data_IF_473836252757
#
_entry.id   IF_473836252757
#
_cell.length_a   1.000
_cell.length_b   1.000
_cell.length_c   1.000
_cell.angle_alpha   90.00
_cell.angle_beta   90.00
_cell.angle_gamma   90.00
#
_symmetry.space_group_name_H-M   'P 1'
#
loop_
_entity.id
_entity.type
_entity.pdbx_description
1 polymer ?
#
# COMPACT_ATOMS: atom_id res chain seq x y z
N UNK A 1 -5.30 -25.75 -19.26
CA UNK A 1 -4.10 -24.47 -18.92
C UNK A 1 -3.58 -23.42 -20.15
N UNK A 2 -4.04 -22.28 -19.09
CA UNK A 2 -3.61 -21.17 -20.17
C UNK A 2 -2.71 -20.45 -19.28
N UNK A 3 -1.63 -20.73 -19.83
CA UNK A 3 -0.14 -19.95 -19.90
C UNK A 3 -0.34 -18.23 -19.75
N UNK A 4 -1.45 -18.15 -19.41
CA UNK A 4 -1.41 -16.50 -19.41
C UNK A 4 -2.15 -15.85 -17.82
N UNK A 5 -1.84 -16.60 -16.53
CA UNK A 5 -2.66 -16.20 -15.91
C UNK A 5 -1.22 -16.18 -14.34
N UNK A 6 0.09 -16.26 -14.84
CA UNK A 6 0.87 -15.92 -14.20
C UNK A 6 0.98 -14.27 -13.78
N UNK A 7 0.38 -13.75 -12.54
CA UNK A 7 0.63 -12.23 -11.99
C UNK A 7 1.08 -11.43 -12.56
N UNK A 8 2.75 -12.62 -12.16
CA UNK A 8 4.78 -12.44 -12.18
C UNK A 8 4.75 -11.75 -13.74
N UNK A 9 4.31 -12.25 -14.61
CA UNK A 9 4.78 -12.43 -16.18
C UNK A 9 4.21 -11.00 -17.10
N UNK A 10 3.34 -10.35 -16.16
CA UNK A 10 2.87 -9.16 -16.64
C UNK A 10 4.06 -7.70 -16.27
N UNK A 11 4.63 -7.51 -17.78
CA UNK A 11 5.82 -6.59 -17.65
C UNK A 11 5.29 -5.09 -17.17
N UNK A 12 4.05 -4.68 -16.66
CA UNK A 12 3.55 -3.76 -15.70
C UNK A 12 4.10 -4.32 -14.44
N UNK A 13 3.64 -5.45 -13.83
CA UNK A 13 4.13 -6.25 -12.70
C UNK A 13 5.20 -5.76 -12.34
N UNK A 14 6.34 -5.91 -13.22
CA UNK A 14 8.01 -5.79 -13.57
C UNK A 14 8.22 -4.31 -13.48
N UNK A 15 7.47 -3.81 -13.94
CA UNK A 15 8.04 -2.04 -13.92
C UNK A 15 7.62 -1.51 -12.80
N UNK A 16 6.74 -1.98 -12.35
CA UNK A 16 6.29 -1.22 -10.30
C UNK A 16 6.93 -1.69 -9.80
N UNK A 17 7.33 -3.41 -9.41
CA UNK A 17 8.46 -4.23 -8.37
C UNK A 17 9.62 -2.73 -8.74
N UNK A 18 9.82 -3.04 -9.97
CA UNK A 18 11.87 -2.54 -10.42
C UNK A 18 11.98 -1.02 -10.03
N UNK A 19 10.19 -0.21 -9.99
CA UNK A 19 10.59 1.11 -9.81
C UNK A 19 10.40 1.52 -8.06
N UNK A 20 9.65 0.48 -7.30
CA UNK A 20 9.78 0.48 -5.92
C UNK A 20 11.37 0.17 -5.28
N UNK A 21 12.63 -0.94 -6.14
CA UNK A 21 13.74 -0.74 -5.81
C UNK A 21 14.05 0.56 -5.95
N UNK A 22 13.93 1.25 -7.58
CA UNK A 22 14.57 2.61 -8.14
C UNK A 22 13.99 3.51 -6.74
N UNK A 23 12.93 3.39 -6.06
CA UNK A 23 12.16 4.27 -4.72
C UNK A 23 13.58 3.99 -3.79
N UNK A 24 13.31 2.91 -3.48
CA UNK A 24 14.03 2.56 -2.14
C UNK A 24 16.25 3.13 -2.44
N UNK A 25 16.50 2.69 -3.70
CA UNK A 25 18.22 3.40 -3.45
C UNK A 25 17.68 4.85 -3.78
N UNK A 26 16.89 5.84 -4.43
CA UNK A 26 16.63 7.40 -4.35
C UNK A 26 16.62 7.59 -3.14
N UNK A 27 15.64 7.09 -2.28
CA UNK A 27 15.44 7.32 -0.53
C UNK A 27 16.71 7.12 0.58
N UNK A 28 17.65 6.31 0.00
CA UNK A 28 18.93 5.95 0.47
C UNK A 28 19.46 6.82 0.08
N UNK A 29 19.82 7.51 -0.90
CA UNK A 29 20.54 8.53 -1.50
C UNK A 29 20.51 9.87 -0.69
N UNK A 30 19.45 9.91 -0.14
CA UNK A 30 18.58 10.92 0.95
C UNK A 30 18.91 10.89 1.88
N UNK A 31 18.20 9.79 2.56
CA UNK A 31 18.63 9.49 3.68
C UNK A 31 19.46 7.84 3.99
N UNK A 32 20.73 7.89 4.16
CA UNK A 32 21.75 6.81 4.07
C UNK A 32 20.90 6.00 5.34
N UNK A 33 20.79 6.70 6.32
CA UNK A 33 20.26 5.86 7.48
C UNK A 33 18.90 5.22 7.85
N UNK A 34 18.02 5.21 6.86
CA UNK A 34 17.01 4.70 6.57
C UNK A 34 17.09 3.66 6.25
N UNK A 35 16.06 2.70 7.00
CA UNK A 35 15.85 1.10 7.14
C UNK A 35 15.05 0.71 5.95
N UNK A 36 15.29 -0.23 5.22
CA UNK A 36 13.91 -0.85 4.28
C UNK A 36 13.14 -1.78 5.14
N UNK A 37 11.82 -1.77 4.30
CA UNK A 37 10.63 -2.64 4.81
C UNK A 37 10.17 -3.62 3.84
N UNK A 38 9.08 -3.09 3.34
CA UNK A 38 8.39 -3.65 2.30
C UNK A 38 8.22 -2.99 1.04
N UNK A 39 8.40 -3.46 -0.09
CA UNK A 39 7.94 -2.24 -1.40
C UNK A 39 7.24 -3.30 -2.66
N UNK A 40 6.15 -3.77 -2.32
CA UNK A 40 5.09 -4.48 -3.60
C UNK A 40 4.98 -3.41 -4.67
N UNK A 41 4.56 -3.97 -5.81
CA UNK A 41 3.71 -3.63 -6.33
C UNK A 41 2.38 -3.38 -5.94
N UNK A 42 1.71 -2.57 -6.85
CA UNK A 42 0.27 -2.62 -6.72
C UNK A 42 -0.45 -2.62 -7.68
N UNK A 43 -1.77 -2.30 -7.62
CA UNK A 43 -2.81 -2.49 -8.96
C UNK A 43 -2.61 -1.00 -9.81
N UNK A 44 -2.18 0.15 -9.72
CA UNK A 44 -2.00 1.44 -10.03
C UNK A 44 -0.88 1.72 -10.06
N UNK A 45 0.44 1.20 -9.04
CA UNK A 45 2.01 1.71 -9.22
C UNK A 45 2.59 0.33 -8.00
N UNK A 46 2.87 1.19 -7.15
CA UNK A 46 4.22 0.47 -6.39
C UNK A 46 4.10 1.44 -4.87
N UNK A 47 4.50 0.90 -4.06
CA UNK A 47 5.01 1.93 -2.35
C UNK A 47 5.98 1.09 -2.15
N UNK A 48 6.80 1.85 -1.25
CA UNK A 48 8.21 1.08 -0.32
C UNK A 48 7.55 1.86 1.25
N UNK A 49 7.96 0.97 1.81
CA UNK A 49 8.21 1.15 3.66
C UNK A 49 9.27 1.30 3.98
N UNK A 50 9.63 2.55 4.66
CA UNK A 50 10.55 2.97 5.53
C UNK A 50 10.67 3.46 6.50
N UNK A 51 11.52 2.80 7.67
CA UNK A 51 11.87 3.78 8.73
C UNK A 51 12.83 4.57 8.83
N UNK A 52 12.48 5.98 9.17
CA UNK A 52 13.34 7.07 8.84
C UNK A 52 14.11 7.37 10.35
N UNK A 53 13.64 6.52 11.52
CA UNK A 53 13.66 7.13 12.63
C UNK A 53 13.53 8.35 13.22
N UNK A 54 14.48 9.80 12.93
CA UNK A 54 14.15 10.92 13.62
C UNK A 54 14.01 11.78 12.34
N UNK A 55 14.35 11.64 11.31
CA UNK A 55 14.42 12.07 10.00
C UNK A 55 13.38 12.05 8.86
N UNK A 56 11.86 11.66 9.23
CA UNK A 56 10.99 11.65 8.30
C UNK A 56 11.07 12.36 6.84
N UNK A 57 10.33 11.57 5.55
CA UNK A 57 10.28 12.47 4.80
C UNK A 57 8.83 12.93 5.02
N UNK A 58 8.66 14.21 4.28
CA UNK A 58 7.24 14.79 3.76
C UNK A 58 7.10 14.60 2.21
N UNK A 59 5.80 15.45 2.09
CA UNK A 59 5.02 15.34 0.57
C UNK A 59 6.12 16.42 -0.20
N UNK A 60 6.86 17.45 0.93
CA UNK A 60 7.72 18.33 0.63
C UNK A 60 9.01 17.63 -0.25
N UNK A 61 9.40 16.58 0.23
CA UNK A 61 10.62 16.07 -0.63
C UNK A 61 10.43 15.09 -1.93
N UNK A 62 8.69 14.77 -1.69
CA UNK A 62 8.63 13.95 -3.34
C UNK A 62 9.36 14.70 -4.69
N UNK A 63 9.51 15.43 -4.68
CA UNK A 63 9.83 15.96 -5.88
C UNK A 63 11.42 16.03 -5.95
N UNK A 64 12.00 15.84 -4.60
CA UNK A 64 13.39 15.90 -4.99
C UNK A 64 13.52 14.06 -5.34
N UNK A 65 12.73 13.26 -4.66
CA UNK A 65 13.02 12.15 -4.46
C UNK A 65 12.89 11.14 -6.19
N UNK A 66 11.96 11.81 -6.54
CA UNK A 66 11.23 11.89 -7.84
C UNK A 66 12.38 12.03 -8.77
N UNK A 67 13.39 12.99 -8.78
CA UNK A 67 14.25 13.48 -9.68
C UNK A 67 15.36 13.08 -9.29
N UNK A 68 15.92 12.14 -8.53
CA UNK A 68 16.37 11.38 -8.12
C UNK A 68 16.33 9.71 -8.68
N UNK A 69 15.44 9.05 -8.76
CA UNK A 69 14.82 7.92 -9.59
C UNK A 69 14.61 8.11 -11.02
N UNK A 70 14.55 9.13 -11.33
CA UNK A 70 14.70 9.64 -12.66
C UNK A 70 16.22 9.81 -13.06
N UNK A 71 17.06 10.60 -12.23
CA UNK A 71 18.60 9.93 -12.79
C UNK A 71 18.75 8.89 -12.45
N UNK A 72 18.48 7.90 -11.71
CA UNK A 72 19.02 6.20 -11.33
C UNK A 72 18.28 5.19 -12.87
N UNK A 73 17.27 5.98 -13.24
CA UNK A 73 16.69 5.37 -15.15
C UNK A 73 18.17 5.93 -16.12
N UNK A 74 18.34 7.10 -15.85
CA UNK A 74 19.30 7.31 -16.96
C UNK A 74 20.58 6.42 -17.25
N UNK A 75 20.97 5.87 -15.76
CA UNK A 75 21.84 5.05 -15.75
C UNK A 75 21.86 3.72 -16.27
N UNK A 76 20.97 3.16 -16.57
CA UNK A 76 20.24 1.81 -17.20
C UNK A 76 21.12 0.74 -16.72
N UNK A 77 20.98 0.64 -15.41
CA UNK A 77 21.56 -0.39 -15.12
C UNK A 77 20.94 -1.56 -15.37
N UNK A 78 21.44 -2.88 -14.93
CA UNK A 78 20.29 -4.30 -15.45
C UNK A 78 20.58 -4.60 -13.22
N UNK A 79 18.95 -5.29 -13.46
CA UNK A 79 18.55 -5.97 -12.46
C UNK A 79 19.07 -6.99 -12.42
N UNK A 80 20.01 -7.56 -11.43
CA UNK A 80 20.69 -9.00 -11.13
C UNK A 80 20.53 -9.68 -10.10
N UNK A 81 19.69 -10.60 -10.44
CA UNK A 81 19.67 -11.59 -9.54
C UNK A 81 20.31 -12.26 -8.70
N UNK A 82 20.50 -12.50 -7.71
CA UNK A 82 21.46 -13.93 -6.88
C UNK A 82 20.89 -14.25 -5.51
N UNK A 83 21.44 -15.33 -5.46
CA UNK A 83 20.97 -16.15 -4.27
C UNK A 83 21.54 -16.48 -3.18
N UNK A 84 21.32 -16.44 -2.03
CA UNK A 84 22.87 -16.54 -0.96
C UNK A 84 22.07 -17.85 0.02
N UNK A 85 22.45 -18.33 0.91
CA UNK A 85 22.12 -19.14 1.87
C UNK A 85 21.31 -18.56 3.24
N UNK A 86 20.25 -19.12 4.06
CA UNK A 86 19.70 -18.44 5.00
C UNK A 86 20.94 -17.65 6.08
N UNK A 87 22.07 -18.45 5.91
CA UNK A 87 22.90 -18.15 7.11
C UNK A 87 23.56 -16.90 6.43
N UNK A 88 24.01 -16.90 5.47
CA UNK A 88 24.86 -15.82 4.53
C UNK A 88 23.89 -14.24 4.29
N UNK A 89 22.58 -14.76 4.45
CA UNK A 89 21.62 -13.37 4.02
C UNK A 89 21.35 -12.92 5.09
N UNK A 90 21.54 -13.63 6.38
CA UNK A 90 21.06 -13.15 7.71
C UNK A 90 22.47 -12.30 8.01
N UNK A 91 23.55 -12.84 7.88
CA UNK A 91 24.90 -12.34 8.03
C UNK A 91 25.05 -11.11 6.98
N UNK A 92 24.72 -10.76 6.28
CA UNK A 92 24.75 -9.96 5.22
C UNK A 92 24.06 -8.16 5.84
N UNK A 93 22.12 -9.10 5.73
CA UNK A 93 21.54 -7.97 6.04
C UNK A 93 21.79 -7.53 7.30
N UNK A 94 22.36 -8.31 8.77
CA UNK A 94 22.33 -7.82 10.30
C UNK A 94 23.68 -6.50 10.00
N UNK A 95 24.91 -7.23 8.70
CA UNK A 95 25.91 -5.97 8.87
C UNK A 95 25.51 -4.71 8.06
N UNK A 96 24.07 -4.83 7.41
CA UNK A 96 23.67 -3.55 6.60
C UNK A 96 22.71 -2.61 7.96
N UNK A 97 22.90 -3.41 8.63
CA UNK A 97 21.27 -2.98 10.05
C UNK A 97 19.80 -2.83 9.17
N UNK A 98 19.58 -4.22 8.65
CA UNK A 98 18.17 -3.93 7.81
C UNK A 98 17.38 -4.98 8.94
N UNK A 99 16.97 -4.31 9.69
CA UNK A 99 16.42 -4.84 10.68
C UNK A 99 15.35 -5.65 10.60
N UNK A 100 14.26 -5.19 9.93
CA UNK A 100 13.18 -5.32 9.38
C UNK A 100 13.40 -6.72 8.17
N UNK A 101 14.30 -6.66 7.49
CA UNK A 101 14.47 -7.92 6.38
C UNK A 101 15.08 -8.70 7.18
N UNK A 102 15.98 -8.70 8.38
CA UNK A 102 16.32 -9.76 9.41
C UNK A 102 15.25 -10.52 9.74
N UNK A 103 14.32 -10.05 10.33
CA UNK A 103 12.69 -10.53 10.89
C UNK A 103 12.79 -11.21 9.86
N UNK A 104 12.00 -10.62 8.69
CA UNK A 104 11.80 -11.20 7.88
C UNK A 104 12.09 -12.56 7.19
N UNK A 105 13.16 -12.72 6.76
CA UNK A 105 14.50 -13.78 6.52
C UNK A 105 14.26 -14.73 7.41
N UNK A 106 14.19 -14.81 8.95
CA UNK A 106 14.07 -15.63 9.72
C UNK A 106 12.81 -16.41 9.62
N UNK A 107 11.40 -15.24 9.48
CA UNK A 107 10.11 -16.31 9.42
C UNK A 107 10.48 -17.11 8.12
N UNK A 108 11.13 -16.20 6.99
CA UNK A 108 10.80 -17.21 6.00
C UNK A 108 11.44 -18.76 5.84
N UNK A 109 12.64 -18.35 6.46
CA UNK A 109 13.07 -19.94 7.21
C UNK A 109 12.77 -20.48 8.08
N UNK A 110 11.68 -20.36 8.77
CA UNK A 110 11.04 -20.90 10.14
C UNK A 110 10.06 -21.25 8.96
N UNK A 111 9.24 -20.87 8.18
CA UNK A 111 7.72 -21.23 7.37
C UNK A 111 8.24 -22.90 7.14
N UNK A 112 9.26 -22.95 6.31
CA UNK A 112 9.77 -23.99 5.41
C UNK A 112 9.42 -23.82 4.35
N UNK A 113 9.20 -22.65 3.76
CA UNK A 113 8.51 -22.19 2.08
C UNK A 113 9.65 -22.06 1.45
N UNK A 114 10.94 -21.95 1.99
CA UNK A 114 12.11 -21.78 1.16
C UNK A 114 12.68 -22.91 0.39
N UNK A 115 12.36 -22.42 -1.16
CA UNK A 115 13.32 -23.59 -1.88
C UNK A 115 14.98 -23.42 -2.12
N UNK A 116 15.05 -24.60 -1.60
CA UNK A 116 16.64 -24.99 -1.52
C UNK A 116 17.50 -24.27 -0.12
N UNK A 117 16.77 -23.48 0.69
CA UNK A 117 17.34 -22.63 1.84
C UNK A 117 18.23 -21.30 1.59
N UNK A 118 17.87 -21.14 0.63
CA UNK A 118 18.19 -20.05 -0.13
C UNK A 118 17.35 -18.76 -0.31
N UNK A 119 17.94 -17.47 -0.20
CA UNK A 119 17.18 -16.44 -0.05
C UNK A 119 17.38 -15.61 -1.16
N UNK A 120 16.59 -15.08 -2.20
CA UNK A 120 16.86 -14.40 -3.52
C UNK A 120 17.12 -12.64 -3.01
N UNK A 121 17.98 -12.18 -3.89
CA UNK A 121 18.46 -11.05 -3.86
C UNK A 121 18.54 -10.29 -5.43
N UNK A 122 17.80 -9.21 -5.42
CA UNK A 122 18.16 -8.02 -6.30
C UNK A 122 18.94 -7.13 -6.92
N UNK A 123 20.16 -6.88 -7.34
CA UNK A 123 21.13 -5.76 -7.57
C UNK A 123 20.71 -4.99 -8.50
N UNK A 124 20.44 -3.69 -8.69
CA UNK A 124 21.10 -2.06 -9.57
C UNK A 124 21.67 -1.42 -8.94
N UNK A 125 22.54 -1.11 -9.73
CA UNK A 125 24.37 -0.50 -9.42
C UNK A 125 24.26 -0.61 -8.05
N UNK A 126 24.89 0.26 -7.61
CA UNK A 126 25.06 0.27 -5.96
C UNK A 126 24.04 -0.47 -4.51
N UNK A 127 22.73 -1.11 -5.12
CA UNK A 127 21.70 -0.75 -4.72
C UNK A 127 21.73 -2.38 -4.89
N UNK A 128 21.09 -3.01 -3.30
CA UNK A 128 21.13 -4.26 -3.31
C UNK A 128 19.64 -4.35 -2.32
N UNK A 129 18.94 -5.74 -2.79
CA UNK A 129 17.50 -5.45 -1.38
C UNK A 129 16.82 -7.06 -1.89
N UNK A 130 16.46 -7.59 -0.63
CA UNK A 130 15.77 -8.91 -0.60
C UNK A 130 14.84 -8.64 -0.87
N UNK A 131 14.62 -9.91 -2.03
CA UNK A 131 13.23 -9.69 -2.97
C UNK A 131 13.37 -11.13 -3.95
N UNK A 132 12.00 -11.71 -4.21
CA UNK A 132 12.00 -12.52 -4.66
C UNK A 132 11.85 -12.41 -6.73
N UNK A 133 11.50 -11.39 -6.74
CA UNK A 133 11.69 -10.41 -8.01
C UNK A 133 10.06 -10.86 -8.37
N UNK A 134 9.75 -10.66 -9.92
CA UNK A 134 10.83 -10.55 -11.07
C UNK A 134 10.94 -8.95 -11.09
N UNK A 135 11.70 -9.04 -12.09
CA UNK A 135 11.95 -7.24 -12.28
C UNK A 135 11.81 -7.19 -13.93
N UNK A 136 11.88 -6.19 -14.35
CA UNK A 136 12.82 -5.92 -15.72
C UNK A 136 14.03 -5.48 -15.68
N UNK A 137 14.68 -6.65 -16.89
CA UNK A 137 16.26 -7.07 -17.55
C UNK A 137 16.74 -5.76 -16.73
N UNK A 138 16.68 -4.78 -17.17
CA UNK A 138 17.66 -3.30 -17.00
C UNK A 138 16.62 -2.07 -16.31
N UNK A 139 17.03 -0.98 -16.38
CA UNK A 139 16.33 0.44 -15.45
C UNK A 139 15.79 1.22 -16.88
N UNK A 140 16.33 0.97 -18.11
CA UNK A 140 15.93 1.48 -19.36
C UNK A 140 14.69 0.79 -19.82
N UNK A 141 14.05 -0.06 -19.31
CA UNK A 141 12.60 -0.44 -19.94
C UNK A 141 11.54 -0.13 -18.91
N UNK A 142 11.63 0.57 -18.11
CA UNK A 142 11.22 1.34 -17.00
C UNK A 142 11.20 2.71 -17.96
N UNK A 143 9.39 3.30 -18.61
CA UNK A 143 9.08 4.20 -19.03
C UNK A 143 9.33 5.33 -17.88
N UNK A 144 10.68 6.56 -18.53
CA UNK A 144 10.49 7.31 -17.43
C UNK A 144 9.30 8.23 -16.68
N UNK A 145 8.50 8.65 -18.41
CA UNK A 145 7.65 9.62 -18.02
C UNK A 145 6.27 8.60 -17.72
N UNK A 146 6.32 7.63 -17.68
CA UNK A 146 5.29 6.65 -17.57
C UNK A 146 4.85 6.46 -15.35
N UNK A 147 5.88 7.43 -14.65
CA UNK A 147 5.73 7.21 -13.05
C UNK A 147 5.86 8.44 -12.30
N UNK A 148 5.16 8.56 -11.50
CA UNK A 148 4.87 9.89 -10.35
C UNK A 148 5.16 9.24 -8.88
N UNK A 149 5.44 9.76 -7.74
CA UNK A 149 5.18 9.70 -7.08
C UNK A 149 3.96 10.45 -6.36
N UNK A 150 3.01 9.99 -5.47
CA UNK A 150 1.75 10.44 -5.29
C UNK A 150 1.61 10.88 -4.00
N UNK A 151 1.76 10.09 -2.77
CA UNK A 151 1.50 10.11 -1.77
C UNK A 151 2.04 9.64 -0.15
N UNK A 152 2.23 10.46 0.52
CA UNK A 152 2.63 9.46 1.93
C UNK A 152 1.85 8.97 2.66
N UNK A 153 1.68 8.25 3.47
CA UNK A 153 1.20 7.33 4.69
C UNK A 153 1.92 6.42 5.68
N UNK A 154 1.35 6.91 6.67
CA UNK A 154 1.99 5.88 7.84
C UNK A 154 1.29 4.29 7.49
N UNK A 155 2.38 3.26 7.93
CA UNK A 155 2.02 2.07 8.33
C UNK A 155 2.72 1.28 9.63
N UNK A 156 2.47 0.37 9.86
CA UNK A 156 2.45 -0.09 11.31
C UNK A 156 3.38 -1.84 10.58
N UNK A 157 4.43 -1.95 11.22
CA UNK A 157 5.52 -2.93 10.58
C UNK A 157 4.54 -4.30 11.32
N UNK A 158 4.20 -5.41 9.86
CA UNK A 158 3.11 -6.41 10.26
C UNK A 158 1.66 -6.24 10.59
N UNK A 159 1.21 -4.59 10.68
CA UNK A 159 0.28 -4.15 10.72
C UNK A 159 -0.23 -4.13 12.10
N UNK A 160 0.81 -4.31 12.88
CA UNK A 160 0.52 -4.49 14.37
C UNK A 160 0.59 -2.76 14.64
N UNK A 161 -0.49 -1.86 15.50
CA UNK A 161 -0.18 -1.01 15.73
C UNK A 161 1.02 -0.68 17.16
N UNK A 162 1.27 -1.97 18.04
CA UNK A 162 2.30 -1.81 18.92
C UNK A 162 3.75 -1.86 18.61
N UNK A 163 4.21 -1.57 16.94
CA UNK A 163 5.43 -2.25 16.53
C UNK A 163 5.45 -1.03 16.00
N UNK A 164 6.62 -0.69 14.96
CA UNK A 164 7.42 0.77 14.92
C UNK A 164 6.51 1.13 13.57
N UNK A 165 6.08 2.74 13.65
CA UNK A 165 5.46 3.14 12.70
C UNK A 165 6.52 3.46 11.73
N UNK A 166 6.14 2.95 10.30
CA UNK A 166 7.00 3.24 9.23
C UNK A 166 5.96 4.32 8.11
N UNK A 167 6.64 4.77 7.39
CA UNK A 167 6.34 5.81 6.59
C UNK A 167 6.45 4.98 4.83
N UNK A 168 5.51 4.99 4.79
CA UNK A 168 5.16 4.21 3.42
C UNK A 168 4.76 5.40 2.15
N UNK A 169 6.01 5.74 1.40
CA UNK A 169 5.95 6.12 0.05
C UNK A 169 5.17 5.27 -1.35
N UNK A 170 4.05 6.14 -1.85
CA UNK A 170 3.42 5.67 -2.76
C UNK A 170 3.95 6.19 -4.07
N UNK A 171 4.24 5.37 -5.38
CA UNK A 171 4.14 6.07 -7.05
C UNK A 171 3.23 5.60 -7.52
N UNK A 172 2.67 6.03 -8.43
CA UNK A 172 2.07 5.46 -9.34
C UNK A 172 2.98 4.89 -11.00
N UNK A 173 2.60 4.07 -11.10
CA UNK A 173 3.67 3.31 -12.85
C UNK A 173 2.37 2.74 -13.57
N UNK A 174 2.77 3.08 -14.83
CA UNK A 174 1.87 2.95 -16.37
C UNK A 174 3.09 2.78 -17.22
N UNK A 175 2.00 1.85 -18.66
CA UNK A 175 3.18 1.93 -19.31
C UNK A 175 3.83 2.60 -20.28
N UNK A 176 3.12 3.91 -20.10
CA UNK A 176 2.87 5.46 -21.06
C UNK A 176 2.47 6.49 -20.17
N UNK A 177 3.14 7.68 -20.50
CA UNK A 177 2.67 9.21 -20.02
C UNK A 177 1.68 9.39 -20.01
N UNK A 178 0.90 8.66 -21.59
CA UNK A 178 -0.62 8.68 -21.58
C UNK A 178 -1.83 8.13 -20.38
N UNK A 179 -1.29 7.09 -20.62
CA UNK A 179 -2.21 6.37 -19.31
C UNK A 179 -2.09 6.71 -17.51
N UNK A 180 -0.75 7.52 -17.15
CA UNK A 180 -0.52 8.25 -15.86
C UNK A 180 -1.20 9.19 -16.34
N UNK A 181 -1.13 10.09 -17.36
CA UNK A 181 -1.90 11.44 -16.56
C UNK A 181 -3.41 10.94 -17.29
N UNK A 182 -4.08 9.89 -17.67
CA UNK A 182 -5.61 9.43 -17.99
C UNK A 182 -6.23 8.81 -16.22
N UNK A 183 -5.15 8.27 -15.90
CA UNK A 183 -5.35 7.77 -14.38
C UNK A 183 -5.62 9.00 -13.57
N UNK A 184 -4.46 9.80 -13.57
CA UNK A 184 -4.52 10.91 -12.44
C UNK A 184 -5.87 11.99 -12.94
N UNK A 185 -6.17 12.22 -14.79
CA UNK A 185 -7.40 12.80 -14.34
C UNK A 185 -8.84 12.31 -13.87
N UNK A 186 -9.12 10.66 -14.18
CA UNK A 186 -9.90 10.14 -13.32
C UNK A 186 -10.52 10.39 -11.97
N UNK A 187 -8.60 10.08 -11.65
CA UNK A 187 -8.72 9.89 -10.05
C UNK A 187 -9.15 11.00 -9.40
N UNK A 188 -8.79 12.66 -10.39
CA UNK A 188 -8.99 14.16 -9.54
C UNK A 188 -10.57 14.52 -9.64
N UNK A 189 -11.28 14.03 -10.77
CA UNK A 189 -12.78 14.05 -11.03
C UNK A 189 -13.16 12.52 -10.08
N UNK A 190 -12.80 11.43 -9.38
CA UNK A 190 -13.35 10.87 -8.57
C UNK A 190 -13.28 11.64 -7.13
N UNK A 191 -12.18 12.30 -7.05
CA UNK A 191 -11.79 13.10 -5.62
C UNK A 191 -12.97 14.01 -5.35
N UNK A 192 -13.29 15.01 -6.49
CA UNK A 192 -14.42 15.76 -6.99
C UNK A 192 -15.58 15.66 -6.41
N UNK A 193 -15.89 14.31 -6.44
CA UNK A 193 -17.28 13.26 -6.55
C UNK A 193 -17.24 12.35 -4.81
N UNK A 194 -16.12 12.83 -3.93
CA UNK A 194 -16.38 11.99 -2.56
C UNK A 194 -17.31 12.66 -1.90
N UNK A 195 -18.20 11.24 -1.67
CA UNK A 195 -18.73 11.80 -0.41
C UNK A 195 -18.54 12.55 0.87
N UNK A 196 -17.26 12.47 1.70
CA UNK A 196 -16.50 13.20 2.24
C UNK A 196 -16.92 14.94 2.24
N UNK A 197 -16.31 15.39 0.88
CA UNK A 197 -16.16 16.58 0.29
C UNK A 197 -17.65 17.09 0.06
N UNK A 198 -18.30 16.17 -0.49
CA UNK A 198 -19.66 16.42 -0.84
C UNK A 198 -20.95 16.45 0.42
N UNK A 199 -20.47 15.57 0.93
CA UNK A 199 -21.42 15.79 2.57
C UNK A 199 -20.82 16.65 3.47
N UNK A 200 -19.85 17.66 3.10
CA UNK A 200 -20.23 18.88 3.91
C UNK A 200 -20.24 19.68 2.96
N UNK A 201 -20.17 20.20 1.64
CA UNK A 201 -20.41 20.94 0.64
C UNK A 201 -22.18 21.37 0.73
N UNK A 202 -22.61 20.09 0.68
CA UNK A 202 -24.40 20.21 0.52
C UNK A 202 -24.54 19.99 2.13
N UNK A 203 -24.62 20.01 2.83
CA UNK A 203 -24.78 20.18 4.46
C UNK A 203 -25.72 18.89 4.56
N UNK A 204 -24.95 17.56 4.24
CA UNK A 204 -25.70 16.20 4.57
C UNK A 204 -25.22 16.12 5.79
N UNK A 205 -24.07 15.60 6.29
CA UNK A 205 -23.59 15.62 7.59
C UNK A 205 -22.51 16.36 7.97
N UNK A 206 -22.43 15.94 8.81
CA UNK A 206 -20.94 16.65 9.89
C UNK A 206 -20.25 15.34 10.44
N UNK A 207 -18.95 15.53 11.07
CA UNK A 207 -18.23 14.91 11.91
C UNK A 207 -17.42 15.64 12.99
N UNK A 208 -18.07 15.40 14.02
CA UNK A 208 -17.77 15.96 15.63
C UNK A 208 -16.56 15.49 16.04
N UNK A 209 -15.39 16.27 16.36
CA UNK A 209 -14.63 15.37 17.80
C UNK A 209 -14.98 15.15 19.01
N UNK A 210 -15.93 16.38 19.36
CA UNK A 210 -16.50 15.71 20.36
C UNK A 210 -17.47 14.69 20.99
N UNK A 211 -18.32 14.44 19.77
CA UNK A 211 -19.51 13.42 19.26
C UNK A 211 -18.27 12.08 19.48
N UNK A 212 -17.30 12.09 18.67
CA UNK A 212 -16.38 11.23 18.86
C UNK A 212 -16.09 10.74 17.40
N UNK A 213 -15.07 10.09 16.84
CA UNK A 213 -14.31 9.37 15.27
C UNK A 213 -15.83 8.46 15.13
N UNK A 214 -15.73 8.61 13.64
CA UNK A 214 -16.97 7.68 13.17
C UNK A 214 -18.45 7.57 13.78
N UNK A 215 -18.56 9.03 13.96
CA UNK A 215 -20.18 8.64 14.39
C UNK A 215 -20.76 10.31 13.59
N UNK A 216 -21.20 9.78 12.62
CA UNK A 216 -21.83 11.19 11.65
C UNK A 216 -22.76 11.42 12.00
N UNK A 217 -23.69 12.85 12.33
CA UNK A 217 -24.45 13.38 12.56
C UNK A 217 -25.24 13.81 11.47
N UNK A 218 -26.22 12.82 11.09
CA UNK A 218 -26.92 13.39 9.87
C UNK A 218 -27.69 14.54 10.00
N UNK A 219 -27.94 15.79 9.06
CA UNK A 219 -28.04 16.90 9.26
C UNK A 219 -29.42 16.90 8.40
N UNK A 220 -30.14 17.85 8.17
CA UNK A 220 -31.31 17.88 7.86
C UNK A 220 -32.06 17.38 6.40
N UNK A 221 -31.04 17.64 5.23
CA UNK A 221 -30.89 17.34 3.73
C UNK A 221 -30.75 15.71 4.13
N UNK A 222 -29.51 15.34 4.34
CA UNK A 222 -28.90 14.07 4.55
C UNK A 222 -30.47 13.16 4.88
N UNK A 223 -30.61 13.84 6.33
CA UNK A 223 -31.92 12.92 6.98
C UNK A 223 -33.24 12.68 6.36
N UNK A 224 -33.28 13.45 5.52
CA UNK A 224 -34.02 13.35 3.99
C UNK A 224 -34.01 12.26 3.40
N UNK A 225 -32.83 12.47 2.89
CA UNK A 225 -31.88 11.35 1.74
C UNK A 225 -32.71 9.80 2.57
N UNK A 226 -31.41 9.68 3.72
CA UNK A 226 -31.95 8.22 4.67
C UNK A 226 -33.11 7.97 5.04
N UNK A 227 -33.84 8.97 5.49
CA UNK A 227 -35.66 8.52 5.46
C UNK A 227 -36.36 7.89 4.56
N UNK A 228 -36.17 8.86 3.01
CA UNK A 228 -36.44 7.85 1.45
C UNK A 228 -36.15 6.87 1.47
N UNK A 229 -34.83 6.49 1.82
CA UNK A 229 -33.71 4.88 1.68
C UNK A 229 -34.29 3.57 2.53
N UNK A 230 -34.47 4.70 3.92
CA UNK A 230 -35.32 3.56 5.17
C UNK A 230 -36.91 3.25 4.49
N UNK A 231 -37.49 4.25 4.09
CA UNK A 231 -39.05 4.23 3.47
C UNK A 231 -38.81 2.88 2.39
N UNK A 232 -37.99 3.20 1.21
CA UNK A 232 -38.28 2.03 0.22
C UNK A 232 -37.84 0.89 0.42
N UNK A 233 -36.70 0.59 1.68
CA UNK A 233 -36.66 -0.59 2.00
C UNK A 233 -37.43 -1.31 3.14
N UNK A 234 -38.42 -0.61 3.51
CA UNK A 234 -39.37 -1.44 4.60
C UNK A 234 -40.47 -2.00 3.49
N UNK A 235 -40.63 -1.23 2.63
CA UNK A 235 -41.46 -1.44 1.69
C UNK A 235 -41.37 -2.79 0.24
N UNK A 236 -39.99 -2.85 -0.02
CA UNK A 236 -39.09 -3.83 -0.50
C UNK A 236 -38.92 -5.31 0.25
N UNK A 237 -38.84 -4.78 1.50
CA UNK A 237 -39.01 -5.78 2.69
C UNK A 237 -40.18 -6.46 2.55
N UNK A 238 -41.28 -6.13 2.72
CA UNK A 238 -42.57 -6.43 3.23
C UNK A 238 -43.12 -6.97 1.87
N UNK A 239 -43.10 -6.59 0.58
CA UNK A 239 -43.03 -7.05 -0.41
C UNK A 239 -42.41 -8.58 -0.78
N UNK A 240 -41.37 -8.57 -0.34
CA UNK A 240 -40.44 -9.86 -0.58
C UNK A 240 -40.53 -10.88 0.70
N UNK A 241 -42.06 -10.26 1.73
CA UNK A 241 -42.57 -11.08 2.81
C UNK A 241 -41.66 -11.51 4.02
N UNK A 242 -40.61 -10.41 4.33
CA UNK A 242 -39.80 -10.28 5.81
C UNK A 242 -40.72 -9.54 6.78
N UNK A 243 -40.31 -10.35 7.63
CA UNK A 243 -41.45 -10.00 9.06
C UNK A 243 -40.37 -9.13 9.58
N UNK A 244 -41.01 -8.03 10.24
CA UNK A 244 -39.73 -6.68 10.67
C UNK A 244 -39.75 -7.27 12.30
N UNK A 245 -38.93 -7.02 13.13
CA UNK A 245 -38.70 -7.11 14.34
C UNK A 245 -37.62 -5.68 14.83
N UNK A 246 -37.91 -5.50 16.48
CA UNK A 246 -37.12 -4.53 16.88
C UNK A 246 -36.56 -5.38 18.18
N UNK A 247 -35.17 -4.82 18.33
CA UNK A 247 -34.22 -5.50 19.06
C UNK A 247 -33.44 -4.03 19.71
N UNK A 248 -33.00 -4.42 21.01
CA UNK A 248 -32.01 -3.95 21.35
C UNK A 248 -31.12 -3.78 21.12
N UNK A 249 -30.19 -2.53 20.86
CA UNK A 249 -28.98 -2.67 20.66
C UNK A 249 -27.59 -2.72 21.20
N UNK A 250 -27.67 -3.20 22.50
CA UNK A 250 -27.27 -3.40 23.35
C UNK A 250 -27.29 -4.50 24.33
N UNK A 251 -26.93 -6.01 24.37
CA UNK A 251 -26.96 -7.17 25.07
C UNK A 251 -25.89 -7.63 25.70
N UNK A 252 -26.70 -8.62 26.87
CA UNK A 252 -25.31 -9.39 27.74
C UNK A 252 -24.25 -9.94 26.89
N UNK A 253 -23.20 -10.00 27.37
CA UNK A 253 -21.71 -10.75 27.14
C UNK A 253 -21.78 -12.10 26.70
N UNK A 254 -22.92 -12.98 27.34
CA UNK A 254 -23.01 -14.26 27.03
C UNK A 254 -23.56 -14.49 26.23
N UNK A 255 -24.51 -13.42 25.22
CA UNK A 255 -25.27 -13.40 23.69
C UNK A 255 -23.73 -13.77 22.88
N UNK A 256 -22.80 -12.49 23.44
CA UNK A 256 -21.97 -12.74 22.26
C UNK A 256 -20.74 -13.63 22.38
N UNK A 257 -20.35 -14.25 23.21
CA UNK A 257 -19.87 -15.78 23.54
C UNK A 257 -20.42 -16.68 23.16
N UNK A 258 -21.99 -17.09 22.83
CA UNK A 258 -22.31 -17.99 22.49
C UNK A 258 -22.35 -17.55 21.11
N UNK A 259 -22.49 -16.86 20.50
CA UNK A 259 -22.66 -16.56 18.86
C UNK A 259 -21.17 -16.53 18.51
N UNK A 260 -20.08 -16.56 19.35
CA UNK A 260 -18.59 -16.67 18.99
C UNK A 260 -18.39 -15.63 18.15
N UNK A 261 -18.82 -14.31 18.81
CA UNK A 261 -18.07 -12.72 18.65
C UNK A 261 -17.79 -11.75 19.90
N UNK A 262 -17.54 -12.52 20.88
CA UNK A 262 -16.34 -12.86 21.64
C UNK A 262 -15.14 -13.94 22.31
N UNK A 263 -14.20 -13.59 22.04
CA UNK A 263 -13.43 -14.51 22.14
C UNK A 263 -13.24 -15.24 23.60
#
# INVERSE_FOLDING_TARGET
MCDQCDPNSDLLYKIRHSLAHVLAEAVLQIRPNAKLAFGPPVENGFYYDFDFGSEPVGEADLPEIENRMRKILKKKVPFVRSEMTVDEALAFLEKRGEVYKVEYARELAESGQLSGNTLSFYSSGDFIDMCEGPHVANTAEIPADGFALDRISGSYWRGDEKRPMLTRIYGLAFASKAELDDYRERRRLAMERDHRRLGVELELFLLDEEVGSGIPLWLPAGTVIRDELEKWAREVEFRAGYQRVSTPAIAKGDLYRRSGHLP
#
